data_IF_606316189493
#
_entry.id   IF_606316189493
#
_cell.length_a   1.000
_cell.length_b   1.000
_cell.length_c   1.000
_cell.angle_alpha   90.00
_cell.angle_beta   90.00
_cell.angle_gamma   90.00
#
_symmetry.space_group_name_H-M   'P 1'
#
loop_
_entity.id
_entity.type
_entity.pdbx_description
1 polymer ?
#
# COMPACT_ATOMS: atom_id res chain seq x y z
N UNK A 1 -61.38 -43.57 65.98
CA UNK A 1 -62.25 -43.00 66.57
C UNK A 1 -63.15 -41.64 65.72
N UNK A 2 -64.39 -42.63 65.80
CA UNK A 2 -65.58 -41.46 65.20
C UNK A 2 -65.40 -40.39 63.69
N UNK A 3 -66.40 -40.39 63.33
CA UNK A 3 -68.13 -40.73 62.89
C UNK A 3 -68.06 -39.07 63.04
N UNK A 4 -68.96 -38.67 61.67
CA UNK A 4 -70.14 -38.66 61.42
C UNK A 4 -69.92 -37.29 60.10
N UNK A 5 -70.80 -37.96 58.61
CA UNK A 5 -71.74 -38.30 58.71
C UNK A 5 -72.53 -36.54 58.85
N UNK A 6 -73.41 -36.10 57.46
CA UNK A 6 -74.97 -36.29 56.92
C UNK A 6 -75.00 -35.31 56.09
N UNK A 7 -74.51 -34.84 55.27
CA UNK A 7 -76.22 -35.00 54.94
C UNK A 7 -77.11 -33.71 54.43
N UNK A 8 -77.64 -34.10 53.01
CA UNK A 8 -79.18 -33.61 52.88
C UNK A 8 -79.23 -31.90 52.87
N UNK A 9 -79.53 -31.84 51.36
CA UNK A 9 -81.04 -31.68 51.23
C UNK A 9 -81.01 -30.74 49.73
N UNK A 10 -81.38 -31.19 48.77
CA UNK A 10 -81.68 -30.66 47.41
C UNK A 10 -83.21 -29.44 47.93
N UNK A 11 -82.62 -28.68 47.03
CA UNK A 11 -84.17 -27.62 46.52
C UNK A 11 -84.07 -27.39 45.45
N UNK A 12 -84.30 -27.90 44.31
CA UNK A 12 -84.68 -27.78 42.96
C UNK A 12 -85.45 -26.50 42.85
N UNK A 13 -84.38 -25.10 42.39
CA UNK A 13 -85.55 -24.10 41.56
C UNK A 13 -85.18 -24.18 40.18
N UNK A 14 -86.21 -24.23 39.64
CA UNK A 14 -86.24 -24.68 38.16
C UNK A 14 -86.47 -22.65 37.67
N UNK A 15 -85.29 -22.30 37.98
CA UNK A 15 -85.76 -20.59 37.11
C UNK A 15 -85.32 -20.90 35.59
N UNK A 16 -86.39 -20.97 35.09
CA UNK A 16 -86.24 -20.70 33.42
C UNK A 16 -86.10 -19.17 33.06
N UNK A 17 -84.47 -19.65 32.87
CA UNK A 17 -83.55 -18.43 32.36
C UNK A 17 -84.16 -18.43 30.74
N UNK A 18 -84.76 -17.45 30.75
CA UNK A 18 -85.25 -16.89 29.18
C UNK A 18 -83.70 -16.09 28.43
N UNK A 19 -83.38 -17.32 27.77
CA UNK A 19 -82.31 -17.15 26.78
C UNK A 19 -82.75 -15.99 26.17
N UNK A 20 -82.29 -14.22 26.39
CA UNK A 20 -81.89 -13.83 25.31
C UNK A 20 -81.04 -13.99 24.63
N UNK A 21 -81.25 -13.67 23.22
CA UNK A 21 -80.09 -14.08 22.40
C UNK A 21 -80.11 -12.69 22.45
N UNK A 22 -78.63 -12.44 22.79
CA UNK A 22 -78.15 -11.27 22.44
C UNK A 22 -76.87 -11.57 21.33
N UNK A 23 -77.91 -10.82 20.43
CA UNK A 23 -77.54 -10.78 18.83
C UNK A 23 -76.22 -9.55 19.04
N UNK A 24 -75.25 -10.16 19.08
CA UNK A 24 -73.54 -10.01 18.98
C UNK A 24 -73.44 -8.93 18.18
N UNK A 25 -73.83 -7.51 18.20
CA UNK A 25 -74.07 -7.02 16.89
C UNK A 25 -72.45 -7.29 16.44
N UNK A 26 -72.39 -7.46 15.25
CA UNK A 26 -71.38 -7.43 14.58
C UNK A 26 -70.21 -6.20 14.49
N UNK A 27 -69.21 -6.61 15.25
CA UNK A 27 -68.49 -5.32 15.33
C UNK A 27 -67.56 -5.20 14.11
N UNK A 28 -67.66 -4.37 13.22
CA UNK A 28 -67.10 -4.27 11.69
C UNK A 28 -65.31 -4.74 11.97
N UNK A 29 -65.32 -5.69 11.36
CA UNK A 29 -63.75 -6.42 11.23
C UNK A 29 -63.32 -4.93 10.54
N UNK A 30 -62.67 -4.43 11.67
CA UNK A 30 -61.19 -3.52 11.13
C UNK A 30 -60.76 -4.30 10.62
N UNK A 31 -60.30 -4.49 9.39
CA UNK A 31 -59.21 -4.96 8.62
C UNK A 31 -57.89 -4.22 9.21
N UNK A 32 -57.15 -4.54 9.92
CA UNK A 32 -55.90 -3.57 10.28
C UNK A 32 -55.19 -3.37 8.76
N UNK A 33 -55.07 -2.00 8.75
CA UNK A 33 -54.25 -1.61 7.53
C UNK A 33 -52.85 -2.67 6.88
N UNK A 34 -52.94 -2.72 6.14
CA UNK A 34 -51.60 -3.51 5.42
C UNK A 34 -50.84 -3.04 6.15
N UNK A 35 -49.57 -3.85 6.77
CA UNK A 35 -48.37 -3.65 7.14
C UNK A 35 -47.90 -2.31 6.22
N UNK A 36 -47.14 -1.42 6.97
CA UNK A 36 -46.46 -0.63 5.67
C UNK A 36 -44.98 -1.06 5.11
N UNK A 37 -45.06 -1.01 3.50
CA UNK A 37 -44.13 -1.96 2.97
C UNK A 37 -42.69 -1.78 3.51
N UNK A 38 -41.99 -2.65 4.42
CA UNK A 38 -40.59 -3.07 4.65
C UNK A 38 -39.74 -2.28 3.55
N UNK A 39 -39.57 -0.80 3.51
CA UNK A 39 -38.45 -0.46 2.67
C UNK A 39 -36.61 -1.25 2.86
N UNK A 40 -36.73 -2.13 2.19
CA UNK A 40 -35.19 -2.55 2.45
C UNK A 40 -34.34 -1.58 2.70
N UNK A 41 -33.84 -1.61 3.53
CA UNK A 41 -32.60 -0.30 3.62
C UNK A 41 -31.38 -0.62 2.30
N UNK A 42 -31.79 0.47 1.58
CA UNK A 42 -30.12 0.05 0.42
C UNK A 42 -29.04 0.50 1.12
N UNK A 43 -28.40 -0.91 0.42
CA UNK A 43 -27.18 -1.12 1.22
C UNK A 43 -26.58 0.09 1.11
N UNK A 44 -25.75 0.43 1.80
CA UNK A 44 -24.69 1.70 1.88
C UNK A 44 -23.51 1.13 1.62
N UNK A 45 -22.62 1.62 1.08
CA UNK A 45 -21.25 1.22 0.80
C UNK A 45 -20.10 1.73 1.66
N UNK A 46 -19.43 0.37 2.40
CA UNK A 46 -18.27 1.09 3.41
C UNK A 46 -16.88 0.93 3.19
N UNK A 47 -15.91 1.49 3.37
CA UNK A 47 -14.67 1.42 3.11
C UNK A 47 -14.23 0.00 4.18
N UNK A 48 -14.93 -0.56 5.22
CA UNK A 48 -14.70 -1.39 6.10
C UNK A 48 -14.61 -3.00 5.29
N UNK A 49 -13.21 -3.79 6.22
CA UNK A 49 -13.29 -4.94 5.02
C UNK A 49 -12.06 -5.09 4.68
N UNK A 50 -11.55 -6.53 4.19
CA UNK A 50 -10.57 -6.78 3.39
C UNK A 50 -10.57 -6.67 1.86
N UNK A 51 -9.37 -6.82 1.89
CA UNK A 51 -8.89 -6.47 -0.37
C UNK A 51 -7.94 -6.72 -0.48
N UNK A 52 -7.69 -6.98 -1.72
CA UNK A 52 -6.73 -7.46 -2.40
C UNK A 52 -6.78 -7.15 -3.36
N UNK A 53 -5.41 -7.02 -4.31
CA UNK A 53 -5.33 -5.71 -5.35
C UNK A 53 -4.52 -6.13 -6.36
N UNK A 54 -3.63 -5.49 -7.38
CA UNK A 54 -2.71 -5.43 -8.11
C UNK A 54 -2.59 -3.65 -8.20
N UNK A 55 -1.46 -3.33 -8.65
CA UNK A 55 -0.52 -2.47 -9.08
C UNK A 55 0.14 -2.37 -10.47
N UNK A 56 0.02 -1.16 -10.94
CA UNK A 56 1.09 -0.85 -11.61
C UNK A 56 1.72 0.68 -11.84
N UNK A 57 3.12 0.77 -11.77
CA UNK A 57 2.97 2.27 -11.77
C UNK A 57 4.66 2.30 -12.67
N UNK A 58 5.07 3.56 -12.21
CA UNK A 58 6.69 3.71 -12.71
C UNK A 58 7.56 4.41 -11.56
N UNK A 59 8.73 4.03 -11.22
CA UNK A 59 9.22 4.47 -10.35
C UNK A 59 10.79 5.35 -10.72
N UNK A 60 10.66 6.65 -10.04
CA UNK A 60 11.91 7.28 -9.86
C UNK A 60 12.89 7.74 -9.25
N UNK A 61 13.89 7.19 -9.37
CA UNK A 61 15.14 7.81 -8.36
C UNK A 61 15.74 9.10 -8.54
N UNK A 62 16.17 9.43 -7.29
CA UNK A 62 16.93 11.19 -7.42
C UNK A 62 18.26 10.67 -6.99
N UNK A 63 18.99 10.20 -8.16
CA UNK A 63 20.49 9.79 -7.69
C UNK A 63 20.87 11.25 -7.59
N UNK A 64 21.45 12.33 -7.04
CA UNK A 64 22.33 13.24 -6.93
C UNK A 64 23.49 13.08 -6.76
N UNK A 65 24.80 11.85 -7.61
CA UNK A 65 25.86 12.12 -7.52
C UNK A 65 26.64 12.72 -7.27
N UNK A 66 27.56 13.59 -6.98
CA UNK A 66 28.24 14.53 -6.63
C UNK A 66 29.67 14.21 -7.62
N UNK A 67 29.97 14.88 -8.38
CA UNK A 67 31.19 14.23 -9.20
C UNK A 67 32.13 13.94 -8.67
N UNK A 68 33.08 13.30 -8.45
CA UNK A 68 34.41 12.59 -7.74
C UNK A 68 35.38 13.38 -8.31
N UNK A 69 36.16 13.92 -7.63
CA UNK A 69 37.57 14.54 -8.18
C UNK A 69 38.66 13.73 -7.47
N UNK A 70 39.30 12.88 -8.95
CA UNK A 70 40.67 12.47 -8.54
C UNK A 70 41.96 13.00 -8.64
N UNK A 71 42.45 12.69 -7.50
CA UNK A 71 44.56 13.48 -7.42
C UNK A 71 45.01 12.36 -7.02
N UNK A 72 45.97 12.23 -7.35
CA UNK A 72 47.15 11.38 -6.72
C UNK A 72 47.23 11.36 -4.90
N UNK A 73 47.00 10.20 -4.44
CA UNK A 73 46.96 9.41 -3.13
C UNK A 73 47.22 8.17 -3.11
N UNK A 74 46.58 7.98 -2.08
CA UNK A 74 46.10 6.55 -1.61
C UNK A 74 45.35 5.72 -2.49
N UNK A 75 45.69 4.74 -3.17
CA UNK A 75 44.68 4.16 -4.38
C UNK A 75 44.56 4.93 -5.23
N UNK A 76 45.39 6.23 -6.00
CA UNK A 76 44.84 6.62 -6.84
C UNK A 76 46.56 6.92 -7.60
N UNK A 77 46.31 6.30 -8.69
CA UNK A 77 48.11 6.56 -9.19
C UNK A 77 48.62 7.65 -9.63
N UNK A 78 50.24 8.05 -9.64
CA UNK A 78 50.82 9.27 -9.84
C UNK A 78 50.22 9.16 -11.48
N UNK A 79 50.08 10.83 -11.66
CA UNK A 79 49.47 11.38 -13.13
C UNK A 79 47.78 10.41 -13.58
N UNK A 80 47.11 10.38 -12.45
CA UNK A 80 45.75 10.11 -12.39
C UNK A 80 45.33 11.32 -11.65
N UNK A 81 44.70 12.46 -12.86
CA UNK A 81 44.13 13.34 -12.02
C UNK A 81 43.24 13.89 -12.67
N UNK A 82 41.49 14.46 -12.58
CA UNK A 82 40.26 14.51 -13.44
C UNK A 82 39.24 14.59 -12.52
N UNK A 83 37.75 14.29 -13.23
CA UNK A 83 36.90 14.00 -12.23
C UNK A 83 35.70 13.32 -13.02
N UNK A 84 35.50 12.10 -12.22
CA UNK A 84 34.40 11.53 -12.60
C UNK A 84 33.24 12.13 -13.02
N UNK A 85 32.45 12.48 -13.63
CA UNK A 85 30.91 12.82 -13.72
C UNK A 85 29.84 11.35 -14.19
N UNK A 86 28.94 11.48 -12.90
CA UNK A 86 28.29 10.20 -13.51
C UNK A 86 27.06 10.76 -13.75
N UNK A 87 26.47 10.44 -15.28
CA UNK A 87 25.24 10.40 -16.30
C UNK A 87 24.26 9.67 -15.91
N UNK A 88 23.49 9.96 -15.05
CA UNK A 88 22.19 8.83 -15.07
C UNK A 88 21.25 9.32 -15.95
N UNK A 89 20.89 8.44 -16.96
CA UNK A 89 19.33 8.81 -17.88
C UNK A 89 18.53 7.96 -17.11
N UNK A 90 17.78 9.53 -16.16
CA UNK A 90 17.02 8.93 -15.04
C UNK A 90 15.65 9.27 -15.74
N UNK A 91 15.62 7.90 -16.66
CA UNK A 91 14.39 7.14 -17.26
C UNK A 91 13.22 6.24 -16.40
N UNK A 92 13.80 6.64 -15.44
CA UNK A 92 12.52 5.85 -14.19
C UNK A 92 12.53 4.28 -14.77
N UNK A 93 11.66 3.09 -13.58
CA UNK A 93 11.83 1.96 -14.20
C UNK A 93 10.15 1.71 -13.95
N UNK A 94 9.82 0.56 -14.49
CA UNK A 94 8.04 0.00 -14.24
C UNK A 94 8.23 -0.96 -13.20
N UNK A 95 6.98 -0.67 -12.52
CA UNK A 95 6.76 -1.14 -11.05
C UNK A 95 5.74 -2.11 -11.53
N UNK A 96 5.36 -3.04 -10.72
CA UNK A 96 4.16 -3.76 -10.54
C UNK A 96 3.93 -4.59 -9.92
N UNK A 97 2.93 -4.97 -9.10
CA UNK A 97 2.52 -5.43 -8.19
C UNK A 97 1.38 -6.62 -7.45
N UNK A 98 1.47 -6.53 -6.02
CA UNK A 98 0.60 -7.52 -5.70
C UNK A 98 0.19 -6.44 -3.78
N UNK A 99 -1.09 -6.20 -3.68
CA UNK A 99 -1.37 -5.35 -2.27
C UNK A 99 -2.23 -6.27 -1.35
N UNK A 100 -2.37 -6.53 -0.26
CA UNK A 100 -3.44 -7.17 0.75
C UNK A 100 -3.48 -5.94 1.63
N UNK A 101 -4.79 -5.93 1.89
CA UNK A 101 -5.19 -5.00 3.01
C UNK A 101 -6.68 -5.24 4.12
N UNK A 102 -7.05 -4.36 5.32
CA UNK A 102 -7.67 -4.22 6.02
C UNK A 102 -8.17 -2.76 6.29
N UNK A 103 -9.17 -2.15 5.91
CA UNK A 103 -9.37 -0.85 6.40
C UNK A 103 -10.65 -0.95 7.51
N UNK A 104 -11.10 -0.38 8.06
CA UNK A 104 -12.02 0.11 9.33
C UNK A 104 -12.72 1.62 9.12
N UNK A 105 -13.59 1.79 8.70
CA UNK A 105 -14.53 2.86 8.50
C UNK A 105 -15.23 3.44 10.13
N UNK A 106 -14.22 4.78 10.58
CA UNK A 106 -15.58 5.28 11.54
C UNK A 106 -16.51 6.98 11.00
N UNK A 107 -17.22 6.66 10.76
CA UNK A 107 -18.47 7.70 9.90
C UNK A 107 -17.32 7.76 8.91
N UNK A 108 -16.89 9.17 8.80
CA UNK A 108 -16.27 9.93 7.48
C UNK A 108 -14.80 9.18 7.48
N UNK A 109 -14.23 8.85 8.63
CA UNK A 109 -12.45 8.61 8.69
C UNK A 109 -12.46 6.85 8.72
N UNK A 110 -11.25 6.66 7.87
CA UNK A 110 -10.96 5.21 7.70
C UNK A 110 -9.29 4.86 8.39
N UNK A 111 -8.94 4.33 8.78
CA UNK A 111 -7.95 3.45 9.49
C UNK A 111 -7.58 2.35 8.80
N UNK A 112 -6.72 1.68 8.28
CA UNK A 112 -6.21 0.47 7.76
C UNK A 112 -5.01 0.50 7.80
N UNK A 113 -4.38 -1.10 7.75
CA UNK A 113 -3.17 -1.44 7.36
C UNK A 113 -3.33 -2.02 5.85
N UNK A 114 -2.60 -1.98 4.89
CA UNK A 114 -1.57 -2.27 3.76
C UNK A 114 -0.54 -3.05 3.65
N UNK A 115 -0.53 -4.43 3.17
CA UNK A 115 1.04 -5.16 2.61
C UNK A 115 1.06 -5.17 1.31
N UNK A 116 2.37 -4.77 0.83
CA UNK A 116 2.32 -4.99 -1.02
C UNK A 116 4.00 -5.61 -1.34
N UNK A 117 4.33 -6.71 -2.33
CA UNK A 117 5.11 -6.84 -2.77
C UNK A 117 5.06 -6.07 -4.10
N UNK A 118 6.21 -5.54 -4.53
CA UNK A 118 6.61 -5.05 -5.70
C UNK A 118 8.00 -5.68 -6.77
N UNK A 119 7.82 -5.59 -7.82
CA UNK A 119 8.89 -6.14 -8.76
C UNK A 119 9.11 -4.82 -9.52
N UNK A 120 10.29 -4.44 -9.67
CA UNK A 120 11.22 -3.37 -10.24
C UNK A 120 11.80 -3.60 -11.34
N UNK A 121 11.28 -3.52 -12.91
CA UNK A 121 12.45 -3.15 -13.62
C UNK A 121 13.06 -1.83 -14.15
N UNK A 122 14.41 -2.53 -13.42
CA UNK A 122 15.31 -1.00 -13.06
C UNK A 122 16.62 -1.15 -13.75
N UNK A 123 16.57 -1.90 -14.77
CA UNK A 123 18.17 -1.59 -15.85
C UNK A 123 18.31 -0.13 -16.07
N UNK A 124 19.25 0.00 -15.62
CA UNK A 124 20.24 0.82 -15.48
C UNK A 124 21.52 1.23 -16.22
N UNK A 125 21.69 1.43 -17.80
CA UNK A 125 23.41 2.20 -18.08
C UNK A 125 23.75 3.00 -16.79
N UNK A 126 24.61 2.96 -16.32
CA UNK A 126 25.19 4.05 -15.78
C UNK A 126 26.39 4.58 -16.47
N UNK A 127 26.69 5.81 -17.46
CA UNK A 127 27.39 5.85 -18.01
C UNK A 127 28.45 7.06 -17.25
N UNK A 128 29.51 6.74 -17.02
CA UNK A 128 30.25 7.44 -16.42
C UNK A 128 31.42 8.37 -17.29
N UNK A 129 31.41 9.81 -17.33
CA UNK A 129 32.46 10.56 -17.87
C UNK A 129 33.74 10.69 -17.08
N UNK A 130 34.86 10.47 -17.66
CA UNK A 130 36.10 10.84 -17.24
C UNK A 130 36.67 11.90 -18.03
N UNK A 131 36.77 13.15 -17.14
CA UNK A 131 37.13 14.84 -17.35
C UNK A 131 38.58 14.61 -17.14
N UNK A 132 39.56 14.48 -17.81
CA UNK A 132 40.83 14.71 -17.52
C UNK A 132 41.40 16.36 -16.69
N UNK A 133 42.04 15.82 -15.87
CA UNK A 133 42.68 17.61 -15.00
C UNK A 133 43.56 17.87 -15.42
N UNK A 134 44.59 18.70 -14.12
CA UNK A 134 45.91 19.40 -14.61
C UNK A 134 46.64 17.94 -14.67
N UNK A 135 47.99 17.87 -14.95
CA UNK A 135 48.68 16.93 -14.73
C UNK A 135 48.36 14.99 -15.02
N UNK A 136 47.22 15.24 -15.39
CA UNK A 136 46.90 13.85 -16.01
C UNK A 136 47.75 13.36 -17.36
N UNK A 137 48.37 12.24 -17.09
CA UNK A 137 49.45 11.08 -17.64
C UNK A 137 48.85 10.47 -18.21
N UNK A 138 48.37 9.49 -19.37
CA UNK A 138 47.55 8.21 -19.74
C UNK A 138 46.97 8.45 -20.50
N UNK A 139 46.24 6.70 -19.98
CA UNK A 139 44.30 6.43 -20.39
C UNK A 139 43.87 5.97 -19.12
N UNK A 140 42.71 6.69 -18.75
CA UNK A 140 41.71 6.07 -18.05
C UNK A 140 40.50 5.49 -18.80
N UNK A 141 40.40 4.54 -18.18
CA UNK A 141 38.61 3.58 -18.54
C UNK A 141 38.26 3.60 -17.01
N UNK A 142 36.71 3.94 -17.20
CA UNK A 142 36.12 3.97 -16.35
C UNK A 142 35.54 2.64 -16.62
N UNK A 143 35.28 1.98 -14.94
CA UNK A 143 34.33 0.62 -14.61
C UNK A 143 33.62 0.24 -14.76
N UNK A 144 32.55 -0.76 -15.34
CA UNK A 144 31.14 -0.77 -15.09
C UNK A 144 30.56 -0.31 -13.96
N UNK A 145 29.67 0.47 -13.61
CA UNK A 145 29.11 0.58 -12.24
C UNK A 145 27.50 -0.26 -12.76
N UNK A 146 27.79 -1.42 -11.90
CA UNK A 146 26.12 -1.97 -11.68
C UNK A 146 25.64 -1.24 -10.72
N UNK A 147 24.62 -0.61 -11.18
CA UNK A 147 23.43 -0.25 -10.01
C UNK A 147 22.61 -1.52 -9.24
N UNK A 148 23.16 -1.97 -8.19
CA UNK A 148 22.35 -3.08 -8.11
C UNK A 148 20.96 -2.53 -7.10
N UNK A 149 19.71 -2.42 -8.47
CA UNK A 149 18.95 -1.79 -7.39
C UNK A 149 18.15 -3.57 -7.35
N UNK A 150 17.08 -3.20 -6.33
CA UNK A 150 16.56 -4.53 -5.89
C UNK A 150 15.65 -4.77 -6.87
N UNK A 151 15.37 -5.91 -7.24
CA UNK A 151 14.63 -6.69 -8.51
C UNK A 151 13.14 -6.50 -8.08
N UNK A 152 12.96 -6.24 -6.63
CA UNK A 152 11.72 -6.54 -5.64
C UNK A 152 11.55 -5.59 -4.49
N UNK A 153 10.84 -5.06 -3.98
CA UNK A 153 10.53 -4.19 -2.49
C UNK A 153 9.19 -4.72 -1.99
N UNK A 154 9.09 -4.79 -0.71
CA UNK A 154 8.23 -4.82 -0.18
C UNK A 154 7.55 -3.54 0.82
N UNK A 155 6.46 -3.79 1.18
CA UNK A 155 6.34 -2.51 2.37
C UNK A 155 5.23 -3.20 3.61
N UNK A 156 4.57 -2.50 4.67
CA UNK A 156 4.04 -2.75 5.52
C UNK A 156 3.81 -1.20 6.05
N UNK A 157 2.21 -0.91 5.65
CA UNK A 157 1.83 0.65 5.75
C UNK A 157 0.63 0.77 6.31
N UNK A 158 0.67 2.10 7.72
CA UNK A 158 -0.75 2.13 8.11
C UNK A 158 -1.64 3.22 7.01
N UNK A 159 -2.86 3.03 7.00
CA UNK A 159 -3.09 3.92 5.96
C UNK A 159 -4.28 4.52 6.97
N UNK A 160 -4.46 6.39 6.75
CA UNK A 160 -5.34 7.26 7.41
C UNK A 160 -5.82 8.00 6.28
N UNK A 161 -7.30 7.83 6.56
CA UNK A 161 -8.11 8.71 5.33
C UNK A 161 -9.39 9.19 5.63
N UNK A 162 -10.14 9.62 4.71
CA UNK A 162 -11.33 10.32 4.72
C UNK A 162 -12.29 10.01 3.34
N UNK A 163 -13.63 9.39 3.68
CA UNK A 163 -14.05 8.98 2.73
C UNK A 163 -15.48 9.96 2.58
N UNK A 164 -15.42 10.11 1.17
CA UNK A 164 -16.47 10.57 0.33
C UNK A 164 -17.87 9.58 -0.24
N UNK A 165 -18.40 9.20 0.57
CA UNK A 165 -19.31 7.72 -0.01
C UNK A 165 -18.12 7.17 -0.74
N UNK A 166 -18.54 6.88 -2.37
CA UNK A 166 -17.11 6.07 -2.93
C UNK A 166 -16.07 6.50 -3.26
N UNK A 167 -15.31 7.82 -2.61
CA UNK A 167 -14.13 8.36 -2.82
C UNK A 167 -13.52 8.10 -1.49
N UNK A 168 -12.09 7.81 -1.10
CA UNK A 168 -11.70 7.32 0.03
C UNK A 168 -9.83 8.00 -0.34
N UNK A 169 -9.91 9.58 0.31
CA UNK A 169 -8.30 10.52 -0.33
C UNK A 169 -7.97 9.84 1.39
N UNK A 170 -6.61 9.50 1.33
CA UNK A 170 -5.93 8.83 2.15
C UNK A 170 -4.22 9.27 2.51
N UNK A 171 -3.85 9.13 3.77
CA UNK A 171 -2.36 9.33 3.79
C UNK A 171 -1.93 7.89 3.95
N UNK A 172 -0.72 7.30 3.86
CA UNK A 172 0.16 6.02 4.13
C UNK A 172 1.24 6.34 4.74
N UNK A 173 1.93 5.47 5.69
CA UNK A 173 3.29 5.13 6.06
C UNK A 173 3.62 4.41 6.82
N UNK A 174 5.13 3.89 6.78
CA UNK A 174 5.24 2.80 7.79
C UNK A 174 6.77 2.20 6.61
N UNK A 175 6.96 1.04 6.90
CA UNK A 175 8.30 0.34 6.57
C UNK A 175 8.02 -0.52 5.23
N UNK A 176 9.61 -0.28 4.54
CA UNK A 176 9.58 -0.93 3.31
C UNK A 176 10.93 -1.92 3.54
N UNK A 177 11.41 -2.44 2.79
CA UNK A 177 12.18 -4.09 2.66
C UNK A 177 11.91 -4.08 1.58
N UNK A 178 13.93 -4.84 1.18
CA UNK A 178 14.16 -5.58 -0.05
C UNK A 178 14.81 -6.51 0.52
N UNK A 179 15.96 -7.11 0.03
CA UNK A 179 16.36 -8.49 0.36
C UNK A 179 17.77 -8.09 1.48
N UNK A 180 18.40 -7.03 1.18
CA UNK A 180 19.32 -7.09 1.66
C UNK A 180 19.37 -5.06 3.24
N UNK A 181 18.09 -4.71 2.72
CA UNK A 181 18.17 -3.37 2.83
C UNK A 181 16.15 -3.45 3.48
N UNK A 182 16.58 -2.01 4.87
CA UNK A 182 15.13 -1.71 5.38
C UNK A 182 14.76 -0.06 5.29
N UNK A 183 14.30 0.29 5.29
CA UNK A 183 13.63 1.55 5.01
C UNK A 183 12.13 2.44 5.60
N UNK A 184 11.48 3.62 5.17
CA UNK A 184 10.69 4.40 5.08
C UNK A 184 9.79 4.17 4.04
N UNK A 185 8.74 4.46 4.33
CA UNK A 185 7.58 4.27 3.20
C UNK A 185 6.65 5.04 3.37
N UNK A 186 6.36 6.77 2.62
CA UNK A 186 5.65 7.37 2.93
C UNK A 186 4.95 8.07 1.38
N UNK A 187 3.41 8.31 1.63
CA UNK A 187 3.07 8.39 0.76
C UNK A 187 1.56 8.98 0.88
N UNK A 188 0.93 8.95 -0.11
CA UNK A 188 -1.20 9.00 -0.32
C UNK A 188 -1.54 8.62 -1.54
N UNK A 189 -3.01 9.06 -1.46
CA UNK A 189 -3.59 8.49 -2.53
C UNK A 189 -4.95 9.12 -2.54
N UNK A 190 -6.00 8.63 -3.64
CA UNK A 190 -7.68 8.82 -3.87
C UNK A 190 -7.85 7.19 -4.35
N UNK A 191 -8.43 6.74 -3.61
CA UNK A 191 -9.10 5.35 -4.36
C UNK A 191 -10.87 5.72 -4.61
N UNK A 192 -11.21 4.96 -6.08
CA UNK A 192 -12.35 5.21 -6.46
C UNK A 192 -13.23 3.98 -5.93
N UNK A 193 -14.33 3.36 -5.45
CA UNK A 193 -15.23 2.82 -5.21
C UNK A 193 -16.21 2.71 -6.96
N UNK A 194 -15.73 1.24 -7.62
CA UNK A 194 -16.59 1.45 -8.83
C UNK A 194 -17.89 0.99 -8.70
N UNK A 195 -19.16 1.72 -9.06
CA UNK A 195 -20.80 1.15 -8.87
C UNK A 195 -21.02 -0.22 -9.61
N UNK A 196 -20.27 -0.85 -9.31
CA UNK A 196 -20.24 -2.51 -10.25
C UNK A 196 -21.05 -3.20 -9.41
N UNK A 197 -21.71 -3.58 -9.49
CA UNK A 197 -22.38 -4.82 -8.50
C UNK A 197 -22.15 -6.21 -9.09
N UNK A 198 -21.23 -6.70 -9.92
CA UNK A 198 -20.77 -7.85 -10.50
C UNK A 198 -20.56 -9.08 -9.35
N UNK A 199 -20.22 -8.52 -8.38
CA UNK A 199 -19.80 -10.14 -7.23
C UNK A 199 -20.52 -10.00 -5.65
N UNK A 200 -22.21 -9.20 -6.06
CA UNK A 200 -22.83 -9.44 -4.48
C UNK A 200 -22.11 -8.05 -3.37
N UNK A 201 -21.92 -8.86 -2.36
CA UNK A 201 -21.97 -7.82 -1.39
C UNK A 201 -19.60 -7.59 -1.63
N UNK A 202 -19.46 -7.56 -2.30
CA UNK A 202 -17.80 -7.45 -3.17
C UNK A 202 -17.89 -5.94 -4.14
N UNK A 203 -17.13 -5.15 -3.59
CA UNK A 203 -16.98 -4.39 -4.62
C UNK A 203 -15.00 -4.45 -5.13
N UNK A 204 -15.32 -3.44 -6.39
CA UNK A 204 -13.86 -3.07 -6.91
C UNK A 204 -13.77 -1.69 -7.01
N UNK A 205 -12.47 -1.26 -6.30
CA UNK A 205 -11.66 -0.16 -6.68
C UNK A 205 -10.88 0.29 -6.91
N UNK A 206 -10.66 1.52 -7.97
CA UNK A 206 -9.28 2.07 -8.56
C UNK A 206 -9.12 3.25 -8.02
N UNK A 207 -7.46 3.34 -7.51
CA UNK A 207 -6.78 4.16 -6.88
C UNK A 207 -5.59 4.72 -7.85
N UNK A 208 -5.40 5.59 -7.30
CA UNK A 208 -3.82 6.32 -7.75
C UNK A 208 -3.61 7.11 -6.28
N UNK A 209 -1.56 6.40 -6.33
CA UNK A 209 -1.24 6.84 -5.29
C UNK A 209 0.07 6.82 -5.50
N UNK A 210 0.66 7.82 -4.61
CA UNK A 210 2.30 8.20 -4.98
C UNK A 210 2.79 7.79 -3.53
N UNK A 211 4.14 6.96 -3.76
CA UNK A 211 4.62 7.00 -2.86
C UNK A 211 6.25 7.61 -2.90
N UNK A 212 7.09 8.07 -1.76
CA UNK A 212 8.18 8.47 -1.02
C UNK A 212 8.61 7.13 -0.16
N UNK A 213 9.66 6.27 -1.09
CA UNK A 213 11.14 5.57 -0.57
C UNK A 213 12.11 5.88 -0.14
N UNK A 214 12.29 5.82 1.55
CA UNK A 214 13.92 6.01 1.54
C UNK A 214 14.54 5.02 2.23
N UNK A 215 15.85 4.36 1.89
CA UNK A 215 16.17 3.38 2.20
C UNK A 215 17.27 3.57 2.74
N UNK A 216 17.81 3.27 4.22
CA UNK A 216 18.93 3.15 4.80
C UNK A 216 20.43 1.92 4.39
N UNK A 217 20.83 2.80 3.47
CA UNK A 217 22.13 1.62 2.80
C UNK A 217 23.01 1.43 3.95
N UNK A 218 23.35 0.28 4.50
CA UNK A 218 24.13 0.12 6.05
C UNK A 218 25.47 -0.15 4.91
N UNK A 219 25.73 -0.36 3.82
CA UNK A 219 26.99 -1.20 3.37
C UNK A 219 27.19 -0.21 1.89
N UNK A 220 26.88 0.95 1.75
CA UNK A 220 27.80 1.84 0.56
C UNK A 220 29.30 1.97 0.52
N UNK A 221 29.47 1.01 1.10
CA UNK A 221 31.89 1.31 0.64
C UNK A 221 31.56 0.87 -0.71
N UNK A 222 31.53 1.41 -1.40
CA UNK A 222 31.63 1.13 -3.09
C UNK A 222 33.89 1.06 -2.55
N UNK A 223 33.38 -0.53 -2.92
CA UNK A 223 34.99 -0.72 -2.41
C UNK A 223 35.63 -1.30 -3.62
N UNK A 224 35.16 -1.15 -4.44
CA UNK A 224 35.47 -1.82 -6.30
C UNK A 224 36.42 -1.14 -6.86
N UNK A 225 37.24 -1.35 -7.86
CA UNK A 225 37.92 -0.47 -8.92
C UNK A 225 36.61 0.85 -9.51
N UNK A 226 37.19 1.77 -9.36
CA UNK A 226 36.27 2.70 -10.25
C UNK A 226 36.43 2.75 -11.50
N UNK A 227 37.63 1.83 -11.99
CA UNK A 227 38.34 1.85 -13.13
C UNK A 227 39.73 1.53 -13.45
N UNK A 228 40.37 1.58 -14.78
CA UNK A 228 41.96 0.95 -14.77
C UNK A 228 42.29 1.91 -15.55
N UNK A 229 43.62 2.53 -14.82
CA UNK A 229 44.61 3.85 -15.26
C UNK A 229 45.67 3.01 -15.67
N UNK A 230 45.87 3.31 -17.43
CA UNK A 230 47.03 2.89 -17.91
C UNK A 230 48.44 4.48 -17.88
N UNK A 231 49.34 4.30 -17.02
CA UNK A 231 50.59 5.43 -17.30
C UNK A 231 50.95 5.57 -18.15
N UNK A 232 51.52 7.08 -18.48
CA UNK A 232 52.61 6.68 -20.43
C UNK A 232 53.52 5.98 -19.94
N UNK A 233 53.94 4.93 -21.21
CA UNK A 233 54.33 3.77 -20.75
C UNK A 233 54.81 3.00 -19.45
N UNK A 234 53.52 2.63 -18.98
CA UNK A 234 53.43 1.88 -18.06
C UNK A 234 52.27 1.00 -18.25
N UNK A 235 52.26 -0.02 -17.01
CA UNK A 235 51.10 -1.41 -17.15
C UNK A 235 49.84 -1.06 -16.52
N UNK A 236 48.53 -1.02 -17.10
CA UNK A 236 47.21 -0.91 -16.18
C UNK A 236 47.32 -1.10 -14.85
N UNK A 237 46.67 -0.49 -13.85
CA UNK A 237 46.25 -0.42 -12.95
C UNK A 237 44.67 -0.43 -12.28
N UNK A 238 44.65 -1.14 -11.90
CA UNK A 238 43.33 -0.75 -10.90
C UNK A 238 43.20 -0.06 -9.62
N UNK A 239 42.03 1.23 -9.99
CA UNK A 239 42.00 2.72 -8.90
C UNK A 239 40.93 2.05 -8.57
N UNK A 240 41.33 2.78 -7.42
CA UNK A 240 40.14 2.31 -5.84
C UNK A 240 40.25 3.80 -5.56
N UNK A 241 39.17 4.42 -4.76
CA UNK A 241 38.27 4.88 -4.08
C UNK A 241 38.13 4.97 -2.89
N UNK A 242 39.08 5.57 -1.48
CA UNK A 242 38.27 4.92 -0.18
C UNK A 242 36.86 5.61 -0.43
N UNK A 243 35.51 4.55 0.37
CA UNK A 243 34.12 4.59 0.49
C UNK A 243 34.34 6.14 0.71
N UNK A 244 33.29 6.78 0.24
CA UNK A 244 32.56 8.08 1.14
C UNK A 244 31.19 7.58 1.34
N UNK A 245 31.11 7.64 2.67
CA UNK A 245 29.51 7.12 3.20
C UNK A 245 28.25 8.59 3.41
N UNK A 246 27.76 8.36 2.48
CA UNK A 246 26.53 8.84 2.61
C UNK A 246 25.74 8.94 1.32
N UNK A 247 24.72 7.88 0.79
CA UNK A 247 23.85 7.87 0.00
C UNK A 247 22.60 7.55 0.87
N UNK A 248 21.73 8.27 1.15
CA UNK A 248 20.08 7.66 0.89
C UNK A 248 19.60 7.79 -0.22
N UNK A 249 19.00 6.61 -0.33
CA UNK A 249 18.51 6.30 -1.56
C UNK A 249 16.82 6.77 -1.60
N UNK A 250 16.86 7.89 -1.99
CA UNK A 250 14.98 8.16 -1.85
C UNK A 250 14.68 7.70 -3.65
N UNK A 251 13.36 7.42 -3.80
CA UNK A 251 12.72 6.72 -4.36
C UNK A 251 11.51 7.09 -4.34
N UNK A 252 10.79 7.73 -5.68
CA UNK A 252 9.37 7.78 -5.88
C UNK A 252 8.58 7.00 -7.02
N UNK A 253 7.38 6.61 -6.40
CA UNK A 253 6.80 5.74 -7.00
C UNK A 253 5.20 6.27 -7.32
N UNK A 254 4.68 6.48 -8.46
CA UNK A 254 3.57 6.75 -8.85
C UNK A 254 3.14 5.72 -9.50
N UNK A 255 1.97 4.85 -8.62
CA UNK A 255 1.22 3.48 -9.38
C UNK A 255 -0.51 3.88 -9.40
N UNK A 256 -0.96 3.40 -9.93
CA UNK A 256 -2.41 2.49 -10.45
C UNK A 256 -2.76 1.49 -9.56
N UNK A 257 -3.95 1.68 -8.97
CA UNK A 257 -4.43 0.46 -8.11
C UNK A 257 -5.75 -0.30 -8.53
N UNK A 258 -5.60 -1.73 -8.32
CA UNK A 258 -6.73 -1.89 -8.90
C UNK A 258 -6.98 -2.88 -7.74
N UNK A 259 -8.21 -3.16 -6.40
CA UNK A 259 -8.66 -3.89 -5.60
C UNK A 259 -10.01 -4.56 -5.57
N UNK A 260 -10.03 -5.74 -5.29
CA UNK A 260 -11.18 -6.46 -5.03
C UNK A 260 -11.40 -6.46 -3.71
N UNK A 261 -12.28 -5.91 -3.06
CA UNK A 261 -13.02 -5.71 -1.88
C UNK A 261 -13.81 -6.61 -1.02
N UNK A 262 -14.02 -6.91 0.08
CA UNK A 262 -14.70 -7.71 0.49
C UNK A 262 -15.75 -7.18 1.64
N UNK A 263 -16.82 -7.73 1.63
CA UNK A 263 -17.82 -7.17 2.95
C UNK A 263 -18.26 -5.68 2.93
N UNK A 264 -18.79 -5.30 1.70
CA UNK A 264 -18.88 -3.72 1.42
C UNK A 264 -20.39 -3.39 1.55
N UNK A 265 -21.16 -4.00 2.23
CA UNK A 265 -22.30 -4.00 2.36
C UNK A 265 -22.79 -4.81 3.94
#
# INVERSE_FOLDING_TARGET
MRKCSSSLLAATAISALAISAASAADLPVTTAPPPAPVIAPVPIFTWSGFYVGANAGWGWREDDREPVFLAPGPGIPAGLSGTLVFSNNNDGGFTGGGQVGYNYQLGSFVVGLEADIQWADTDQDQNVLFVPGNGFAGTFVPGVFNSNAPEWWGSVRARLGVAFDRVLVYGTGGFAYTDDNTGWALGGGVEWALPVNWFGSSAVTFGLEGLWLTFEDDDNNFNGPIGTFTPVGGEPVAVTVPATNNNDSDFFVARAKLNFKFGTY
#
